data_IF_981895599459
#
_entry.id   IF_981895599459
#
_cell.length_a   1.000
_cell.length_b   1.000
_cell.length_c   1.000
_cell.angle_alpha   90.00
_cell.angle_beta   90.00
_cell.angle_gamma   90.00
#
_symmetry.space_group_name_H-M   'P 1'
#
loop_
_entity.id
_entity.type
_entity.pdbx_description
1 polymer ?
2 non-polymer ?
3 non-polymer ?
4 non-polymer ?
5 non-polymer ?
6 non-polymer ?
7 water ?
#
# COMPACT_ATOMS: atom_id res chain seq x y z
N UNK A 17 3.22 -23.47 -6.14
CA UNK A 17 2.69 -23.04 -4.80
C UNK A 17 2.85 -21.52 -4.59
N UNK A 18 2.04 -20.71 -5.30
CA UNK A 18 2.16 -19.26 -5.15
C UNK A 18 1.71 -18.75 -3.77
N UNK A 19 2.42 -17.76 -3.24
CA UNK A 19 2.01 -17.11 -1.99
C UNK A 19 1.29 -15.79 -2.14
N UNK A 20 1.18 -15.26 -3.36
CA UNK A 20 0.45 -14.00 -3.63
C UNK A 20 -0.69 -14.29 -4.59
N UNK A 21 -1.72 -14.90 -4.04
CA UNK A 21 -2.78 -15.46 -4.82
C UNK A 21 -4.07 -14.80 -4.50
N UNK A 22 -4.50 -14.85 -3.25
CA UNK A 22 -5.81 -14.38 -2.89
C UNK A 22 -5.76 -13.39 -1.74
N UNK A 23 -6.79 -12.60 -1.64
CA UNK A 23 -6.91 -11.57 -0.62
C UNK A 23 -8.05 -11.97 0.33
N UNK A 24 -7.74 -11.94 1.63
CA UNK A 24 -8.70 -12.25 2.66
C UNK A 24 -8.87 -11.04 3.56
N UNK A 25 -9.99 -10.95 4.27
CA UNK A 25 -10.16 -9.92 5.27
C UNK A 25 -9.06 -10.09 6.35
N UNK A 26 -8.34 -9.01 6.64
CA UNK A 26 -7.27 -9.06 7.61
C UNK A 26 -7.75 -9.38 9.02
N UNK A 27 -9.00 -9.04 9.33
CA UNK A 27 -9.54 -9.27 10.69
C UNK A 27 -10.06 -10.66 10.95
N UNK A 28 -10.58 -11.33 9.93
CA UNK A 28 -11.26 -12.63 10.15
C UNK A 28 -10.94 -13.73 9.14
N UNK A 29 -10.28 -13.40 8.02
CA UNK A 29 -9.92 -14.39 7.05
C UNK A 29 -10.92 -14.71 5.96
N UNK A 30 -12.06 -14.05 5.97
CA UNK A 30 -13.05 -14.22 4.89
C UNK A 30 -12.40 -14.01 3.54
N UNK A 31 -12.66 -14.91 2.60
CA UNK A 31 -12.13 -14.75 1.24
C UNK A 31 -12.78 -13.57 0.56
N UNK A 32 -12.00 -12.66 -0.04
CA UNK A 32 -12.57 -11.42 -0.60
C UNK A 32 -12.30 -11.29 -2.09
N UNK A 33 -11.06 -11.43 -2.50
CA UNK A 33 -10.74 -11.28 -3.92
C UNK A 33 -9.44 -11.99 -4.28
N UNK A 34 -8.94 -11.75 -5.49
CA UNK A 34 -7.80 -12.48 -6.02
C UNK A 34 -6.92 -11.53 -6.77
N UNK A 35 -5.61 -11.77 -6.73
CA UNK A 35 -4.67 -10.97 -7.46
C UNK A 35 -5.00 -10.98 -8.97
N UNK A 36 -5.43 -12.12 -9.50
CA UNK A 36 -5.85 -12.22 -10.91
C UNK A 36 -6.95 -11.22 -11.28
N UNK A 37 -7.71 -10.73 -10.28
CA UNK A 37 -8.85 -9.82 -10.51
C UNK A 37 -8.50 -8.33 -10.32
N UNK A 38 -7.24 -8.02 -10.11
CA UNK A 38 -6.81 -6.61 -10.09
C UNK A 38 -7.18 -5.92 -11.41
N UNK A 39 -7.62 -4.68 -11.30
CA UNK A 39 -8.13 -3.90 -12.40
C UNK A 39 -7.39 -2.55 -12.51
N UNK A 40 -6.62 -2.32 -13.57
CA UNK A 40 -5.92 -1.04 -13.70
C UNK A 40 -6.74 0.19 -14.15
N UNK A 41 -7.55 0.74 -13.25
CA UNK A 41 -8.39 1.92 -13.51
C UNK A 41 -7.53 3.15 -13.73
N UNK A 42 -7.76 3.85 -14.84
CA UNK A 42 -6.90 4.98 -15.23
C UNK A 42 -5.43 4.61 -15.36
N UNK A 43 -5.13 3.36 -15.72
CA UNK A 43 -3.75 2.89 -15.90
C UNK A 43 -3.00 2.41 -14.67
N UNK A 44 -3.68 2.25 -13.53
CA UNK A 44 -3.01 1.80 -12.31
C UNK A 44 -4.03 1.12 -11.42
N UNK A 45 -3.72 -0.07 -10.89
CA UNK A 45 -4.66 -0.70 -9.96
C UNK A 45 -4.67 0.00 -8.59
N UNK A 46 -3.59 0.70 -8.26
CA UNK A 46 -3.49 1.46 -7.01
C UNK A 46 -3.82 2.93 -7.18
N UNK A 47 -4.68 3.44 -6.29
CA UNK A 47 -5.10 4.83 -6.25
C UNK A 47 -5.01 5.32 -4.80
N UNK A 48 -4.21 6.36 -4.59
CA UNK A 48 -4.04 6.92 -3.26
C UNK A 48 -4.96 8.12 -3.15
N UNK A 49 -5.90 8.10 -2.20
CA UNK A 49 -7.03 9.00 -2.16
C UNK A 49 -7.33 9.47 -0.74
N UNK A 50 -8.06 10.57 -0.59
CA UNK A 50 -8.50 11.03 0.74
C UNK A 50 -9.98 11.25 0.73
N UNK A 51 -10.64 10.91 1.84
CA UNK A 51 -12.05 11.23 2.00
C UNK A 51 -12.25 12.64 2.65
N UNK A 52 -13.51 13.12 2.73
CA UNK A 52 -13.72 14.44 3.31
C UNK A 52 -13.30 14.58 4.77
N UNK A 53 -13.23 13.45 5.48
CA UNK A 53 -12.71 13.41 6.84
C UNK A 53 -11.19 13.36 6.94
N UNK A 54 -10.50 13.50 5.81
CA UNK A 54 -9.06 13.62 5.77
C UNK A 54 -8.33 12.30 5.86
N UNK A 55 -9.06 11.19 5.88
CA UNK A 55 -8.45 9.88 5.95
C UNK A 55 -7.86 9.55 4.59
N UNK A 56 -6.61 9.09 4.60
CA UNK A 56 -5.95 8.63 3.35
C UNK A 56 -6.15 7.13 3.21
N UNK A 57 -6.41 6.69 1.98
CA UNK A 57 -6.55 5.28 1.68
C UNK A 57 -5.69 4.96 0.48
N UNK A 58 -5.03 3.80 0.55
CA UNK A 58 -4.37 3.23 -0.61
C UNK A 58 -5.34 2.17 -1.11
N UNK A 59 -6.01 2.48 -2.21
CA UNK A 59 -7.13 1.69 -2.71
C UNK A 59 -6.61 0.89 -3.88
N UNK A 60 -6.88 -0.41 -3.86
CA UNK A 60 -6.59 -1.28 -5.00
C UNK A 60 -7.92 -1.62 -5.63
N UNK A 61 -7.95 -1.51 -6.96
CA UNK A 61 -9.16 -1.74 -7.72
C UNK A 61 -9.17 -3.16 -8.20
N UNK A 62 -10.33 -3.81 -8.06
CA UNK A 62 -10.55 -5.21 -8.46
C UNK A 62 -11.82 -5.25 -9.32
N UNK A 63 -11.80 -6.10 -10.34
CA UNK A 63 -12.97 -6.26 -11.17
C UNK A 63 -14.10 -7.00 -10.45
N UNK A 64 -13.73 -7.87 -9.51
CA UNK A 64 -14.64 -8.75 -8.81
C UNK A 64 -14.18 -8.91 -7.39
N UNK A 65 -15.14 -9.18 -6.51
CA UNK A 65 -14.88 -9.52 -5.12
C UNK A 65 -16.06 -10.30 -4.64
N UNK A 66 -15.86 -10.96 -3.50
CA UNK A 66 -16.83 -11.83 -2.90
C UNK A 66 -16.74 -11.68 -1.38
N UNK A 67 -17.72 -12.20 -0.67
CA UNK A 67 -17.67 -12.24 0.80
C UNK A 67 -17.90 -10.89 1.46
N UNK A 68 -18.35 -9.90 0.70
CA UNK A 68 -18.65 -8.56 1.23
C UNK A 68 -20.13 -8.42 1.46
N UNK A 69 -20.50 -7.33 2.14
CA UNK A 69 -21.88 -6.91 2.28
C UNK A 69 -21.90 -5.45 1.92
N UNK A 70 -22.72 -5.10 0.92
CA UNK A 70 -22.81 -3.74 0.45
C UNK A 70 -23.94 -3.06 1.18
N UNK A 71 -23.68 -1.87 1.71
CA UNK A 71 -24.58 -1.17 2.60
C UNK A 71 -25.12 0.09 1.96
N UNK A 72 -26.45 0.21 1.97
CA UNK A 72 -27.12 1.43 1.53
C UNK A 72 -27.29 1.53 0.04
N UNK A 73 -27.76 2.69 -0.40
CA UNK A 73 -27.96 2.95 -1.81
C UNK A 73 -26.73 3.68 -2.34
N UNK A 74 -26.44 3.55 -3.65
CA UNK A 74 -25.26 4.21 -4.20
C UNK A 74 -25.29 5.72 -4.10
N UNK A 75 -24.13 6.32 -3.97
CA UNK A 75 -23.99 7.77 -3.96
C UNK A 75 -22.88 8.20 -4.90
N UNK A 76 -23.07 9.29 -5.62
CA UNK A 76 -22.00 9.87 -6.44
C UNK A 76 -21.15 10.88 -5.70
N UNK A 77 -21.56 11.25 -4.50
CA UNK A 77 -20.91 12.31 -3.71
C UNK A 77 -19.44 12.00 -3.43
N UNK A 78 -18.56 12.91 -3.80
CA UNK A 78 -17.11 12.80 -3.56
C UNK A 78 -16.46 11.57 -4.19
N UNK A 79 -17.04 11.00 -5.25
CA UNK A 79 -16.49 9.79 -5.80
C UNK A 79 -15.11 10.05 -6.34
N UNK A 80 -14.19 9.16 -5.99
CA UNK A 80 -12.82 9.18 -6.49
C UNK A 80 -12.68 8.75 -7.94
N UNK A 81 -13.73 8.18 -8.52
CA UNK A 81 -13.69 7.64 -9.87
C UNK A 81 -14.84 8.24 -10.65
N UNK A 82 -14.48 9.02 -11.67
CA UNK A 82 -15.46 9.83 -12.41
C UNK A 82 -16.46 8.92 -13.08
N UNK A 83 -17.73 9.25 -12.92
CA UNK A 83 -18.81 8.48 -13.56
C UNK A 83 -19.35 7.33 -12.73
N UNK A 84 -18.76 7.08 -11.55
CA UNK A 84 -19.19 5.97 -10.68
C UNK A 84 -19.79 6.44 -9.39
N UNK A 85 -20.81 5.72 -8.96
CA UNK A 85 -21.44 5.91 -7.66
C UNK A 85 -20.94 4.80 -6.78
N UNK A 86 -20.84 5.06 -5.48
CA UNK A 86 -20.25 4.08 -4.55
C UNK A 86 -21.23 3.66 -3.46
N UNK A 87 -21.00 2.45 -2.95
CA UNK A 87 -21.66 1.92 -1.75
C UNK A 87 -20.55 1.37 -0.87
N UNK A 88 -20.70 1.54 0.44
CA UNK A 88 -19.73 0.99 1.39
C UNK A 88 -19.76 -0.53 1.31
N UNK A 89 -18.57 -1.14 1.29
CA UNK A 89 -18.41 -2.58 1.28
C UNK A 89 -17.81 -3.00 2.61
N UNK A 90 -18.57 -3.77 3.37
CA UNK A 90 -18.06 -4.36 4.62
C UNK A 90 -17.71 -5.83 4.40
N UNK A 91 -16.78 -6.32 5.19
CA UNK A 91 -16.61 -7.78 5.25
C UNK A 91 -17.93 -8.39 5.66
N UNK A 92 -18.42 -9.38 4.87
CA UNK A 92 -19.68 -10.01 5.17
C UNK A 92 -19.69 -10.87 6.41
N UNK A 93 -18.50 -11.25 6.88
CA UNK A 93 -18.37 -12.10 8.02
C UNK A 93 -18.26 -11.26 9.30
N UNK A 94 -17.30 -10.35 9.32
CA UNK A 94 -16.97 -9.61 10.57
C UNK A 94 -17.38 -8.14 10.61
N UNK A 95 -17.81 -7.57 9.47
CA UNK A 95 -18.24 -6.19 9.44
C UNK A 95 -17.13 -5.16 9.24
N UNK A 96 -15.88 -5.59 9.13
CA UNK A 96 -14.74 -4.67 8.88
C UNK A 96 -15.00 -3.86 7.60
N UNK A 97 -14.76 -2.55 7.64
CA UNK A 97 -14.93 -1.75 6.40
C UNK A 97 -13.77 -1.99 5.46
N UNK A 98 -14.01 -2.70 4.37
CA UNK A 98 -12.93 -3.08 3.46
C UNK A 98 -12.76 -2.22 2.24
N UNK A 99 -13.80 -1.46 1.90
CA UNK A 99 -13.71 -0.56 0.77
C UNK A 99 -15.07 -0.15 0.28
N UNK A 100 -15.21 -0.09 -1.03
CA UNK A 100 -16.41 0.42 -1.69
C UNK A 100 -16.66 -0.37 -2.96
N UNK A 101 -17.94 -0.52 -3.32
CA UNK A 101 -18.30 -1.01 -4.63
C UNK A 101 -18.76 0.17 -5.46
N UNK A 102 -18.29 0.21 -6.70
CA UNK A 102 -18.58 1.29 -7.63
C UNK A 102 -19.45 0.77 -8.75
N UNK A 103 -20.43 1.56 -9.15
CA UNK A 103 -21.39 1.18 -10.17
C UNK A 103 -21.83 2.40 -10.94
N UNK A 104 -22.52 2.15 -12.03
CA UNK A 104 -23.14 3.24 -12.78
C UNK A 104 -22.27 3.88 -13.84
N UNK A 105 -21.04 3.36 -14.04
CA UNK A 105 -20.07 3.96 -14.95
C UNK A 105 -19.97 3.22 -16.26
N UNK A 106 -18.81 3.33 -16.92
CA UNK A 106 -18.62 2.71 -18.24
C UNK A 106 -17.23 2.10 -18.33
N UNK A 107 -17.14 0.87 -18.83
CA UNK A 107 -15.86 0.25 -19.16
C UNK A 107 -14.88 0.27 -17.98
N UNK A 108 -15.19 -0.40 -16.88
CA UNK A 108 -16.32 -1.26 -16.70
C UNK A 108 -17.50 -0.53 -16.08
N UNK A 109 -18.66 -1.18 -16.08
CA UNK A 109 -19.82 -0.57 -15.43
C UNK A 109 -19.63 -0.56 -13.90
N UNK A 110 -18.99 -1.59 -13.38
CA UNK A 110 -18.80 -1.76 -11.93
C UNK A 110 -17.40 -2.27 -11.61
N UNK A 111 -16.97 -2.00 -10.39
CA UNK A 111 -15.72 -2.57 -9.85
C UNK A 111 -15.69 -2.32 -8.36
N UNK A 112 -14.68 -2.89 -7.71
CA UNK A 112 -14.49 -2.73 -6.26
C UNK A 112 -13.21 -1.96 -6.01
N UNK A 113 -13.26 -0.99 -5.07
CA UNK A 113 -12.06 -0.33 -4.61
C UNK A 113 -11.85 -0.76 -3.17
N UNK A 114 -10.80 -1.55 -2.90
CA UNK A 114 -10.61 -2.14 -1.58
C UNK A 114 -9.36 -1.54 -0.95
N UNK A 115 -9.40 -1.39 0.37
CA UNK A 115 -8.30 -0.74 1.09
C UNK A 115 -7.19 -1.78 1.33
N UNK A 116 -6.04 -1.56 0.72
CA UNK A 116 -4.97 -2.57 0.68
C UNK A 116 -4.60 -3.09 2.06
N UNK A 117 -4.41 -2.17 3.01
CA UNK A 117 -3.94 -2.55 4.37
C UNK A 117 -5.00 -3.22 5.23
N UNK A 118 -6.22 -3.33 4.72
CA UNK A 118 -7.29 -4.06 5.41
C UNK A 118 -7.49 -5.48 4.91
N UNK A 119 -6.66 -5.87 3.95
CA UNK A 119 -6.66 -7.21 3.35
C UNK A 119 -5.36 -7.92 3.69
N UNK A 120 -5.41 -9.24 3.78
CA UNK A 120 -4.20 -10.07 3.89
C UNK A 120 -4.06 -10.93 2.65
N UNK A 121 -2.90 -10.86 2.03
CA UNK A 121 -2.63 -11.57 0.78
C UNK A 121 -1.90 -12.88 1.04
N UNK A 122 -2.29 -13.95 0.36
CA UNK A 122 -1.69 -15.24 0.64
C UNK A 122 -2.07 -16.30 -0.34
N UNK A 123 -1.65 -17.53 -0.08
CA UNK A 123 -1.83 -18.61 -1.04
C UNK A 123 -3.28 -19.00 -1.22
N UNK A 124 -3.58 -19.54 -2.40
CA UNK A 124 -4.88 -20.11 -2.72
C UNK A 124 -4.99 -21.50 -2.10
N UNK B 20 18.09 8.81 12.02
CA UNK B 20 18.24 7.40 11.56
C UNK B 20 17.92 6.47 12.71
N UNK B 21 16.63 6.27 12.94
CA UNK B 21 16.19 5.38 13.99
C UNK B 21 16.44 3.91 13.67
N UNK B 22 16.34 3.11 14.73
CA UNK B 22 16.61 1.69 14.59
C UNK B 22 15.46 0.88 15.14
N UNK B 23 15.39 -0.36 14.70
CA UNK B 23 14.38 -1.31 15.16
C UNK B 23 15.08 -2.37 15.99
N UNK B 24 14.59 -2.57 17.21
CA UNK B 24 15.14 -3.55 18.13
C UNK B 24 14.15 -4.65 18.35
N UNK B 25 14.64 -5.85 18.68
CA UNK B 25 13.76 -6.95 19.07
C UNK B 25 12.95 -6.49 20.28
N UNK B 26 11.63 -6.62 20.20
CA UNK B 26 10.75 -6.12 21.26
C UNK B 26 10.92 -6.92 22.54
N UNK B 27 11.35 -8.17 22.43
CA UNK B 27 11.54 -9.05 23.58
C UNK B 27 12.85 -8.87 24.34
N UNK B 28 13.93 -8.53 23.65
CA UNK B 28 15.23 -8.40 24.34
C UNK B 28 16.07 -7.15 24.07
N UNK B 29 15.68 -6.35 23.09
CA UNK B 29 16.37 -5.09 22.80
C UNK B 29 17.54 -5.19 21.84
N UNK B 30 17.80 -6.37 21.30
CA UNK B 30 18.91 -6.48 20.36
C UNK B 30 18.61 -5.58 19.16
N UNK B 31 19.56 -4.80 18.65
CA UNK B 31 19.37 -4.13 17.37
C UNK B 31 19.18 -5.15 16.22
N UNK B 32 18.14 -4.92 15.42
CA UNK B 32 17.81 -5.83 14.31
C UNK B 32 17.92 -5.18 12.95
N UNK B 33 17.30 -4.01 12.80
CA UNK B 33 17.39 -3.30 11.52
C UNK B 33 17.23 -1.81 11.71
N UNK B 34 17.12 -1.09 10.59
CA UNK B 34 17.18 0.38 10.63
C UNK B 34 16.14 0.92 9.70
N UNK B 35 15.57 2.07 10.08
CA UNK B 35 14.64 2.73 9.19
C UNK B 35 15.24 3.03 7.81
N UNK B 36 16.52 3.40 7.76
CA UNK B 36 17.21 3.67 6.49
C UNK B 36 17.16 2.46 5.54
N UNK B 37 16.95 1.26 6.09
CA UNK B 37 16.95 0.02 5.31
C UNK B 37 15.58 -0.46 4.87
N UNK B 38 14.52 0.30 5.17
CA UNK B 38 13.22 -0.03 4.66
C UNK B 38 13.24 -0.14 3.14
N UNK B 39 12.54 -1.15 2.65
CA UNK B 39 12.61 -1.56 1.26
C UNK B 39 11.20 -1.66 0.69
N UNK B 40 10.82 -0.77 -0.25
CA UNK B 40 9.47 -0.86 -0.81
C UNK B 40 9.23 -1.97 -1.88
N UNK B 41 9.14 -3.23 -1.43
CA UNK B 41 8.89 -4.36 -2.34
C UNK B 41 7.50 -4.30 -2.92
N UNK B 42 7.43 -4.41 -4.25
CA UNK B 42 6.17 -4.20 -4.97
C UNK B 42 5.51 -2.85 -4.71
N UNK B 43 6.31 -1.83 -4.42
CA UNK B 43 5.80 -0.47 -4.17
C UNK B 43 5.35 -0.13 -2.75
N UNK B 44 5.62 -1.01 -1.77
CA UNK B 44 5.20 -0.73 -0.39
C UNK B 44 6.12 -1.47 0.54
N UNK B 45 6.66 -0.82 1.57
CA UNK B 45 7.45 -1.57 2.56
C UNK B 45 6.58 -2.46 3.47
N UNK B 46 5.29 -2.14 3.61
CA UNK B 46 4.35 -2.96 4.41
C UNK B 46 3.56 -3.93 3.55
N UNK B 47 3.51 -5.20 3.97
CA UNK B 47 2.74 -6.25 3.31
C UNK B 47 1.98 -7.03 4.38
N UNK B 48 0.66 -7.03 4.31
CA UNK B 48 -0.16 -7.84 5.18
C UNK B 48 -0.45 -9.15 4.43
N UNK B 49 -0.08 -10.26 5.06
CA UNK B 49 0.03 -11.57 4.38
C UNK B 49 -0.51 -12.66 5.29
N UNK B 50 -0.82 -13.82 4.72
CA UNK B 50 -1.15 -14.99 5.52
C UNK B 50 -0.48 -16.21 4.99
N UNK B 51 -0.11 -17.12 5.88
CA UNK B 51 0.54 -18.38 5.48
C UNK B 51 -0.49 -19.49 5.25
N UNK B 52 -0.06 -20.70 4.78
CA UNK B 52 -1.03 -21.77 4.55
C UNK B 52 -1.76 -22.25 5.81
N UNK B 53 -1.17 -22.00 6.98
CA UNK B 53 -1.86 -22.28 8.25
C UNK B 53 -2.84 -21.20 8.68
N UNK B 54 -3.02 -20.17 7.86
CA UNK B 54 -3.98 -19.11 8.08
C UNK B 54 -3.52 -18.07 9.06
N UNK B 55 -2.25 -18.13 9.45
CA UNK B 55 -1.70 -17.11 10.35
C UNK B 55 -1.46 -15.82 9.56
N UNK B 56 -1.93 -14.69 10.10
CA UNK B 56 -1.81 -13.38 9.45
C UNK B 56 -0.63 -12.62 10.04
N UNK B 57 0.15 -11.99 9.19
CA UNK B 57 1.28 -11.16 9.65
C UNK B 57 1.30 -9.84 8.93
N UNK B 58 1.70 -8.78 9.64
CA UNK B 58 1.99 -7.52 9.02
C UNK B 58 3.51 -7.37 8.95
N UNK B 59 4.02 -7.54 7.74
CA UNK B 59 5.44 -7.64 7.48
C UNK B 59 5.96 -6.32 6.92
N UNK B 60 7.08 -5.85 7.43
CA UNK B 60 7.82 -4.75 6.85
C UNK B 60 9.10 -5.30 6.22
N UNK B 61 9.37 -4.84 5.01
CA UNK B 61 10.52 -5.27 4.25
C UNK B 61 11.69 -4.34 4.52
N UNK B 62 12.84 -4.97 4.78
CA UNK B 62 14.12 -4.29 4.98
C UNK B 62 15.19 -4.91 4.10
N UNK B 63 16.10 -4.12 3.57
CA UNK B 63 17.16 -4.64 2.73
C UNK B 63 18.15 -5.54 3.47
N UNK B 64 18.45 -5.16 4.71
CA UNK B 64 19.43 -5.80 5.56
C UNK B 64 18.89 -5.89 6.97
N UNK B 65 19.50 -6.78 7.74
CA UNK B 65 19.22 -6.89 9.16
C UNK B 65 20.44 -7.48 9.82
N UNK B 66 20.42 -7.47 11.13
CA UNK B 66 21.48 -8.02 11.94
C UNK B 66 20.91 -8.63 13.20
N UNK B 67 21.74 -9.48 13.82
CA UNK B 67 21.39 -10.06 15.11
C UNK B 67 20.34 -11.13 15.07
N UNK B 68 19.99 -11.62 13.87
CA UNK B 68 19.05 -12.73 13.71
C UNK B 68 19.78 -14.04 13.53
N UNK B 69 19.04 -15.13 13.62
CA UNK B 69 19.54 -16.46 13.28
C UNK B 69 18.54 -17.06 12.33
N UNK B 70 19.00 -17.44 11.14
CA UNK B 70 18.17 -18.03 10.12
C UNK B 70 18.20 -19.54 10.29
N UNK B 71 17.02 -20.16 10.33
CA UNK B 71 16.92 -21.57 10.66
C UNK B 71 16.30 -22.34 9.50
N UNK B 72 16.91 -23.48 9.19
CA UNK B 72 16.43 -24.36 8.15
C UNK B 72 16.99 -24.00 6.79
N UNK B 73 16.62 -24.80 5.80
CA UNK B 73 17.02 -24.57 4.43
C UNK B 73 15.97 -23.68 3.76
N UNK B 74 16.37 -22.89 2.74
CA UNK B 74 15.36 -22.05 2.06
C UNK B 74 14.27 -22.84 1.39
N UNK B 75 13.08 -22.26 1.36
CA UNK B 75 11.94 -22.89 0.73
C UNK B 75 11.28 -21.88 -0.20
N UNK B 76 10.87 -22.39 -1.36
CA UNK B 76 10.09 -21.60 -2.30
C UNK B 76 8.60 -21.69 -2.09
N UNK B 77 8.19 -22.65 -1.25
CA UNK B 77 6.76 -22.97 -1.04
C UNK B 77 6.01 -21.78 -0.51
N UNK B 78 4.97 -21.35 -1.23
CA UNK B 78 4.05 -20.29 -0.78
C UNK B 78 4.73 -18.98 -0.47
N UNK B 79 5.84 -18.69 -1.18
CA UNK B 79 6.54 -17.45 -0.93
C UNK B 79 5.64 -16.26 -1.20
N UNK B 80 5.63 -15.32 -0.26
CA UNK B 80 4.91 -14.06 -0.44
C UNK B 80 5.51 -13.11 -1.48
N UNK B 81 6.75 -13.38 -1.90
CA UNK B 81 7.46 -12.54 -2.85
C UNK B 81 7.94 -13.43 -3.97
N UNK B 82 7.35 -13.24 -5.15
CA UNK B 82 7.61 -14.11 -6.29
C UNK B 82 9.08 -14.07 -6.66
N UNK B 83 9.67 -15.25 -6.87
CA UNK B 83 11.05 -15.37 -7.28
C UNK B 83 12.05 -15.49 -6.13
N UNK B 84 11.55 -15.47 -4.89
CA UNK B 84 12.37 -15.60 -3.70
C UNK B 84 12.01 -16.85 -2.91
N UNK B 85 13.03 -17.43 -2.29
CA UNK B 85 12.88 -18.51 -1.32
C UNK B 85 13.01 -17.86 0.06
N UNK B 86 12.38 -18.47 1.05
CA UNK B 86 12.43 -17.92 2.41
C UNK B 86 13.02 -18.89 3.44
N UNK B 87 13.56 -18.29 4.52
CA UNK B 87 14.00 -19.03 5.70
C UNK B 87 13.49 -18.28 6.91
N UNK B 88 13.04 -19.00 7.93
CA UNK B 88 12.60 -18.40 9.19
C UNK B 88 13.75 -17.66 9.88
N UNK B 89 13.46 -16.45 10.37
CA UNK B 89 14.42 -15.63 11.10
C UNK B 89 14.01 -15.51 12.56
N UNK B 90 14.85 -15.99 13.45
CA UNK B 90 14.68 -15.78 14.89
C UNK B 90 15.62 -14.68 15.41
N UNK B 91 15.22 -14.00 16.47
CA UNK B 91 16.21 -13.16 17.15
C UNK B 91 17.37 -14.05 17.63
N UNK B 92 18.60 -13.67 17.28
CA UNK B 92 19.77 -14.47 17.63
C UNK B 92 20.09 -14.50 19.11
N UNK B 93 19.58 -13.50 19.82
CA UNK B 93 19.88 -13.31 21.22
C UNK B 93 18.85 -14.02 22.08
N UNK B 94 17.56 -13.80 21.82
CA UNK B 94 16.49 -14.38 22.65
C UNK B 94 15.57 -15.41 21.99
N UNK B 95 15.67 -15.62 20.68
CA UNK B 95 14.90 -16.68 20.00
C UNK B 95 13.52 -16.30 19.49
N UNK B 96 13.08 -15.06 19.72
CA UNK B 96 11.75 -14.61 19.23
C UNK B 96 11.64 -14.77 17.72
N UNK B 97 10.51 -15.27 17.21
CA UNK B 97 10.30 -15.32 15.76
C UNK B 97 10.05 -13.92 15.21
N UNK B 98 11.02 -13.37 14.48
CA UNK B 98 10.92 -11.99 14.03
C UNK B 98 10.56 -11.83 12.57
N UNK B 99 10.69 -12.88 11.77
CA UNK B 99 10.27 -12.80 10.39
C UNK B 99 10.93 -13.86 9.52
N UNK B 100 11.35 -13.43 8.34
CA UNK B 100 11.92 -14.31 7.33
C UNK B 100 12.97 -13.60 6.53
N UNK B 101 13.93 -14.36 6.03
CA UNK B 101 14.90 -13.85 5.07
C UNK B 101 14.57 -14.42 3.73
N UNK B 102 14.65 -13.58 2.70
CA UNK B 102 14.35 -13.96 1.32
C UNK B 102 15.64 -13.94 0.52
N UNK B 103 15.78 -14.94 -0.35
CA UNK B 103 16.95 -15.03 -1.21
C UNK B 103 16.59 -15.63 -2.55
N UNK B 104 17.54 -15.56 -3.46
CA UNK B 104 17.44 -16.26 -4.73
C UNK B 104 16.74 -15.46 -5.81
N UNK B 105 16.44 -14.19 -5.55
CA UNK B 105 15.77 -13.34 -6.55
C UNK B 105 16.74 -12.41 -7.26
N UNK B 106 16.22 -11.29 -7.75
CA UNK B 106 17.02 -10.29 -8.46
C UNK B 106 16.51 -8.91 -8.06
N UNK B 107 17.43 -7.99 -7.82
CA UNK B 107 17.09 -6.58 -7.62
C UNK B 107 16.01 -6.38 -6.54
N UNK B 108 16.29 -6.73 -5.29
CA UNK B 108 17.57 -7.22 -4.80
C UNK B 108 17.64 -8.73 -4.78
N UNK B 109 18.82 -9.29 -4.64
CA UNK B 109 18.94 -10.74 -4.54
C UNK B 109 18.37 -11.27 -3.24
N UNK B 110 18.54 -10.50 -2.17
CA UNK B 110 18.07 -10.88 -0.82
C UNK B 110 17.47 -9.69 -0.10
N UNK B 111 16.61 -9.97 0.87
CA UNK B 111 16.04 -8.95 1.76
C UNK B 111 15.33 -9.67 2.91
N UNK B 112 14.85 -8.91 3.87
CA UNK B 112 14.15 -9.43 5.04
C UNK B 112 12.69 -8.96 5.05
N UNK B 113 11.80 -9.83 5.50
CA UNK B 113 10.44 -9.46 5.84
C UNK B 113 10.30 -9.67 7.35
N UNK B 114 10.18 -8.58 8.11
CA UNK B 114 10.16 -8.66 9.56
C UNK B 114 8.77 -8.31 10.07
N UNK B 115 8.37 -8.94 11.15
CA UNK B 115 7.03 -8.75 11.71
C UNK B 115 7.01 -7.46 12.53
N UNK B 116 6.32 -6.44 12.01
CA UNK B 116 6.37 -5.10 12.58
C UNK B 116 6.07 -5.09 14.06
N UNK B 117 5.04 -5.80 14.52
CA UNK B 117 4.61 -5.85 15.92
C UNK B 117 5.60 -6.44 16.89
N UNK B 118 6.59 -7.15 16.34
CA UNK B 118 7.61 -7.81 17.15
C UNK B 118 8.90 -7.01 17.27
N UNK B 119 8.90 -5.80 16.72
CA UNK B 119 10.02 -4.87 16.77
C UNK B 119 9.60 -3.62 17.57
N UNK B 120 10.59 -2.95 18.13
CA UNK B 120 10.38 -1.65 18.77
C UNK B 120 11.31 -0.65 18.11
N UNK B 121 10.77 0.47 17.67
CA UNK B 121 11.53 1.52 17.02
C UNK B 121 12.03 2.59 18.01
N UNK B 122 13.27 3.03 17.86
CA UNK B 122 13.78 4.03 18.79
C UNK B 122 15.07 4.63 18.29
N UNK B 123 15.61 5.58 19.06
CA UNK B 123 16.88 6.18 18.67
C UNK B 123 18.05 5.20 18.76
N UNK B 124 19.04 5.40 17.89
CA UNK B 124 20.23 4.55 17.82
C UNK B 124 21.12 4.65 19.05
N UNK C 19 -14.93 15.10 -5.58
CA UNK C 19 -14.13 13.86 -5.82
C UNK C 19 -12.64 14.06 -5.58
N UNK C 20 -12.02 14.76 -6.52
CA UNK C 20 -10.59 15.10 -6.47
C UNK C 20 -10.45 16.61 -6.71
N UNK C 21 -10.81 17.39 -5.68
CA UNK C 21 -10.73 18.85 -5.74
C UNK C 21 -9.54 19.45 -4.95
N UNK C 22 -9.08 18.74 -3.92
CA UNK C 22 -7.81 19.09 -3.22
C UNK C 22 -6.80 17.96 -3.36
N UNK C 23 -5.54 18.33 -3.59
CA UNK C 23 -4.38 17.42 -3.70
C UNK C 23 -3.48 17.61 -2.51
N UNK C 24 -2.78 16.55 -2.10
CA UNK C 24 -1.94 16.61 -0.90
C UNK C 24 -0.97 15.44 -0.71
N UNK C 25 0.11 15.70 0.02
CA UNK C 25 1.24 14.77 0.14
C UNK C 25 0.80 13.37 0.56
N UNK C 26 1.23 12.35 -0.18
CA UNK C 26 0.85 10.96 0.13
C UNK C 26 1.43 10.47 1.45
N UNK C 27 2.63 10.95 1.81
CA UNK C 27 3.35 10.47 2.99
C UNK C 27 2.75 11.00 4.29
N UNK C 28 2.46 12.30 4.35
CA UNK C 28 1.98 12.94 5.57
C UNK C 28 0.67 13.73 5.42
N UNK C 29 0.31 14.10 4.19
CA UNK C 29 -0.96 14.75 3.91
C UNK C 29 -1.00 16.27 3.89
N UNK C 30 0.18 16.90 3.91
CA UNK C 30 0.30 18.35 3.70
C UNK C 30 -0.52 18.76 2.48
N UNK C 31 -1.42 19.73 2.64
CA UNK C 31 -2.13 20.36 1.49
C UNK C 31 -1.12 20.94 0.52
N UNK C 32 -1.20 20.54 -0.74
CA UNK C 32 -0.31 21.07 -1.75
C UNK C 32 -1.06 21.96 -2.77
N UNK C 33 -2.17 21.48 -3.33
CA UNK C 33 -2.85 22.23 -4.40
C UNK C 33 -4.35 21.91 -4.60
N UNK C 34 -4.95 22.62 -5.57
CA UNK C 34 -6.39 22.63 -5.81
C UNK C 34 -6.69 22.28 -7.28
N UNK C 35 -7.88 21.71 -7.50
CA UNK C 35 -8.39 21.44 -8.85
C UNK C 35 -8.59 22.71 -9.67
N UNK C 36 -8.99 23.82 -9.01
CA UNK C 36 -9.11 25.11 -9.71
C UNK C 36 -7.79 25.55 -10.35
N UNK C 37 -6.67 25.23 -9.70
CA UNK C 37 -5.33 25.54 -10.22
C UNK C 37 -4.78 24.48 -11.17
N UNK C 38 -5.50 23.37 -11.38
CA UNK C 38 -5.05 22.27 -12.25
C UNK C 38 -5.09 22.67 -13.72
N UNK C 39 -4.00 22.40 -14.44
CA UNK C 39 -3.83 22.85 -15.83
C UNK C 39 -4.05 21.68 -16.83
N UNK C 40 -5.20 21.67 -17.54
CA UNK C 40 -5.42 20.61 -18.52
C UNK C 40 -4.65 20.87 -19.81
N UNK C 41 -4.38 19.78 -20.56
CA UNK C 41 -3.89 19.85 -21.93
C UNK C 41 -4.85 19.01 -22.75
N UNK C 42 -5.70 19.66 -23.55
CA UNK C 42 -6.77 18.97 -24.30
C UNK C 42 -7.74 18.31 -23.32
N UNK C 43 -7.96 17.01 -23.49
CA UNK C 43 -8.92 16.25 -22.69
C UNK C 43 -8.38 15.55 -21.46
N UNK C 44 -7.10 15.73 -21.15
CA UNK C 44 -6.48 15.06 -19.99
C UNK C 44 -5.89 16.05 -19.00
N UNK C 45 -6.17 15.78 -17.72
CA UNK C 45 -5.56 16.51 -16.61
C UNK C 45 -4.25 15.85 -16.18
N UNK C 46 -4.06 14.60 -16.58
CA UNK C 46 -2.88 13.80 -16.24
C UNK C 46 -2.00 13.56 -17.48
N UNK C 47 -0.69 13.42 -17.24
CA UNK C 47 0.29 13.15 -18.30
C UNK C 47 1.20 11.98 -17.89
N UNK C 48 1.29 10.99 -18.78
CA UNK C 48 2.13 9.81 -18.57
C UNK C 48 3.53 10.18 -19.04
N UNK C 49 4.53 9.96 -18.18
CA UNK C 49 5.94 10.24 -18.49
C UNK C 49 6.85 9.19 -17.87
N UNK C 57 5.42 6.89 -14.35
CA UNK C 57 4.84 7.91 -13.48
C UNK C 57 3.71 8.68 -14.17
N UNK C 58 2.86 9.31 -13.36
CA UNK C 58 1.73 10.14 -13.83
C UNK C 58 1.77 11.52 -13.17
N UNK C 59 1.63 12.57 -13.99
CA UNK C 59 1.89 13.96 -13.55
C UNK C 59 0.67 14.85 -13.71
N UNK C 60 0.28 15.52 -12.63
CA UNK C 60 -0.64 16.65 -12.66
C UNK C 60 0.16 17.95 -12.67
N UNK C 61 -0.24 18.90 -13.50
CA UNK C 61 0.37 20.25 -13.55
C UNK C 61 -0.54 21.30 -12.90
N UNK C 62 0.01 22.06 -11.95
CA UNK C 62 -0.72 23.13 -11.26
C UNK C 62 0.01 24.47 -11.42
N UNK C 63 -0.74 25.57 -11.61
CA UNK C 63 -0.15 26.92 -11.69
C UNK C 63 0.35 27.41 -10.34
N UNK C 64 -0.37 27.06 -9.27
CA UNK C 64 -0.04 27.50 -7.92
C UNK C 64 -0.04 26.33 -6.97
N UNK C 65 0.73 26.46 -5.90
CA UNK C 65 0.83 25.43 -4.90
C UNK C 65 1.35 26.05 -3.62
N UNK C 66 1.22 25.28 -2.56
CA UNK C 66 1.65 25.70 -1.25
C UNK C 66 2.27 24.52 -0.53
N UNK C 67 2.81 24.78 0.64
CA UNK C 67 3.31 23.71 1.50
C UNK C 67 4.52 22.95 1.01
N UNK C 68 5.19 23.47 -0.01
CA UNK C 68 6.38 22.87 -0.55
C UNK C 68 7.58 23.63 -0.03
N UNK C 69 8.73 22.96 -0.04
CA UNK C 69 10.01 23.56 0.18
C UNK C 69 10.75 23.40 -1.15
N UNK C 70 11.23 24.50 -1.72
CA UNK C 70 11.93 24.47 -3.00
C UNK C 70 12.98 25.58 -3.07
N UNK C 86 16.60 22.42 -12.63
CA UNK C 86 15.23 22.16 -12.18
C UNK C 86 15.08 22.52 -10.71
N UNK C 87 13.86 22.93 -10.31
CA UNK C 87 13.55 23.16 -8.89
C UNK C 87 12.82 21.97 -8.28
N UNK C 88 13.51 21.26 -7.39
CA UNK C 88 12.94 20.15 -6.62
C UNK C 88 11.88 20.66 -5.65
N UNK C 89 10.74 19.96 -5.61
CA UNK C 89 9.65 20.31 -4.68
C UNK C 89 9.56 19.23 -3.60
N UNK C 90 9.97 19.58 -2.39
CA UNK C 90 9.80 18.67 -1.27
C UNK C 90 8.62 19.13 -0.45
N UNK C 91 7.83 18.17 0.02
CA UNK C 91 6.83 18.45 1.04
C UNK C 91 7.49 19.18 2.23
N UNK C 92 6.96 20.35 2.59
CA UNK C 92 7.50 21.13 3.68
C UNK C 92 7.20 20.57 5.07
N UNK C 93 6.26 19.63 5.15
CA UNK C 93 5.89 19.02 6.44
C UNK C 93 6.73 17.79 6.82
N UNK C 94 6.88 16.87 5.89
CA UNK C 94 7.59 15.61 6.14
C UNK C 94 8.86 15.42 5.31
N UNK C 95 9.06 16.26 4.29
CA UNK C 95 10.24 16.16 3.44
C UNK C 95 10.17 15.19 2.27
N UNK C 96 9.01 14.55 2.02
CA UNK C 96 8.85 13.68 0.82
C UNK C 96 8.94 14.46 -0.49
N UNK C 97 9.41 13.78 -1.54
CA UNK C 97 9.50 14.35 -2.89
C UNK C 97 8.17 14.23 -3.64
N UNK C 98 7.52 15.38 -3.89
CA UNK C 98 6.19 15.39 -4.52
C UNK C 98 6.22 15.71 -6.01
N UNK C 99 7.32 16.29 -6.50
CA UNK C 99 7.46 16.62 -7.91
C UNK C 99 8.49 17.72 -8.17
N UNK C 100 8.18 18.62 -9.10
CA UNK C 100 9.11 19.66 -9.52
C UNK C 100 8.42 20.98 -9.88
N UNK C 101 9.09 22.08 -9.56
CA UNK C 101 8.62 23.44 -9.88
C UNK C 101 9.28 23.90 -11.17
N UNK C 102 8.46 24.27 -12.16
CA UNK C 102 8.94 24.62 -13.52
C UNK C 102 8.94 26.14 -13.77
N UNK C 103 9.53 26.54 -14.90
CA UNK C 103 9.72 27.96 -15.27
C UNK C 103 8.40 28.77 -15.26
N UNK C 112 4.10 24.31 -11.49
CA UNK C 112 4.41 23.10 -10.73
C UNK C 112 3.95 21.84 -11.47
N UNK C 113 4.74 20.77 -11.37
CA UNK C 113 4.37 19.44 -11.87
C UNK C 113 4.56 18.41 -10.76
N UNK C 114 3.47 17.76 -10.33
CA UNK C 114 3.49 16.87 -9.15
C UNK C 114 3.12 15.42 -9.50
N UNK C 115 3.70 14.49 -8.74
CA UNK C 115 3.66 13.06 -9.08
C UNK C 115 2.40 12.45 -8.47
N UNK C 116 1.55 11.86 -9.31
CA UNK C 116 0.25 11.30 -8.88
C UNK C 116 0.32 10.23 -7.77
N UNK C 117 1.42 9.46 -7.72
CA UNK C 117 1.64 8.40 -6.72
C UNK C 117 2.28 8.91 -5.42
N UNK C 118 3.30 9.77 -5.55
CA UNK C 118 3.89 10.51 -4.41
C UNK C 118 2.97 11.61 -3.87
N UNK C 119 2.00 12.03 -4.68
CA UNK C 119 0.90 12.88 -4.24
C UNK C 119 -0.31 11.98 -3.95
N UNK C 120 -1.37 12.58 -3.43
CA UNK C 120 -2.67 11.89 -3.33
C UNK C 120 -3.88 12.87 -3.40
N UNK C 121 -5.05 12.37 -3.82
CA UNK C 121 -6.21 13.22 -4.18
C UNK C 121 -7.49 13.09 -3.34
N UNK C 122 -8.11 14.23 -3.02
CA UNK C 122 -9.35 14.25 -2.24
C UNK C 122 -10.26 15.45 -2.51
N UNK C 123 -11.36 15.57 -1.76
CA UNK C 123 -12.27 16.72 -1.89
C UNK C 123 -11.73 18.03 -1.27
#
# INVERSE_FOLDING_TARGET
>A
AMPLDAGGQNSTQMVLAPGASIFRCRQCGQTISRRDWLLPMGGDHEHVVFNPAGMIFRVWCFSLAQGLRLIGAPSGEFSWFKGYDWTIALCGQCGSHLGWHYEGGSQPQTFFGLIKDRLAEGPAD
>B
AMPLDAGGQNSTQMVLAPGASIFRCRQCGQTISRRDWLLPMGGDHEHVVFNPAGMIFRVWCFSLAQGLRLIGAPSGEFSWFKGYDWTIALCGQCGSHLGWHYEGGSQPQTFFGLIKDRLAEGPAD
>C
AMPLDAGGQNSTQMVLAPGASIFRCRQCGQTISRRDWLLPMGGDHEHVVFNPAGMIFRVWCFSLAQGLRLIGAPSGEFSWFKGYDWTIALCGQCGSHLGWHYEGGSQPQTFFGLIKDRLAEGPAD
#
